data_IF_932548408055
#
_entry.id   IF_932548408055
#
_cell.length_a   1.000
_cell.length_b   1.000
_cell.length_c   1.000
_cell.angle_alpha   90.00
_cell.angle_beta   90.00
_cell.angle_gamma   90.00
#
_symmetry.space_group_name_H-M   'P 1'
#
loop_
_entity.id
_entity.type
_entity.pdbx_description
1 polymer ?
#
# COMPACT_ATOMS: atom_id res chain seq x y z
N UNK A 1 14.90 8.01 -2.67
CA UNK A 1 14.37 6.89 -3.34
C UNK A 1 14.05 5.62 -2.71
N UNK A 2 13.29 4.95 -2.67
CA UNK A 2 13.21 3.74 -1.59
C UNK A 2 12.40 2.79 -1.96
N UNK A 3 12.89 1.17 -2.31
CA UNK A 3 12.70 0.38 -3.06
C UNK A 3 11.87 -0.83 -1.69
N UNK A 4 10.60 -1.20 -1.90
CA UNK A 4 10.32 -2.15 -1.54
C UNK A 4 9.82 -3.09 -2.43
N UNK A 5 10.59 -4.26 -1.41
CA UNK A 5 10.64 -5.89 -1.81
C UNK A 5 9.51 -6.48 -1.24
N UNK A 6 9.03 -7.64 -1.75
CA UNK A 6 8.25 -8.33 -0.84
C UNK A 6 8.62 -9.85 -1.18
N UNK A 7 9.06 -10.46 -0.77
CA UNK A 7 9.23 -12.12 -0.64
C UNK A 7 8.59 -13.10 -0.47
N UNK A 8 7.13 -13.00 -1.23
CA UNK A 8 6.44 -14.43 -0.34
C UNK A 8 6.54 -15.20 -0.37
N UNK A 9 7.49 -16.22 -0.87
CA UNK A 9 8.09 -17.66 -0.14
C UNK A 9 8.28 -17.17 1.45
N UNK A 10 9.34 -16.09 1.40
CA UNK A 10 10.05 -16.22 2.69
C UNK A 10 9.30 -15.44 3.53
N UNK A 11 8.02 -14.90 3.42
CA UNK A 11 7.44 -14.27 3.60
C UNK A 11 7.69 -12.97 4.28
N UNK A 12 8.52 -12.22 3.83
CA UNK A 12 9.78 -11.17 4.49
C UNK A 12 9.44 -9.86 3.49
N UNK A 13 9.84 -9.01 4.32
CA UNK A 13 9.55 -7.62 3.36
C UNK A 13 11.36 -6.47 3.96
N UNK A 14 11.55 -6.76 2.27
CA UNK A 14 12.83 -5.70 2.77
C UNK A 14 12.94 -4.22 2.12
N UNK A 15 12.66 -2.97 2.80
CA UNK A 15 13.23 -2.14 2.46
C UNK A 15 14.48 -1.42 2.80
N UNK A 16 15.12 -0.73 0.86
CA UNK A 16 15.87 -0.60 0.70
C UNK A 16 15.98 1.39 0.50
N UNK A 17 16.71 1.56 1.12
CA UNK A 17 16.83 3.24 1.29
C UNK A 17 18.22 3.17 0.34
N UNK A 18 18.37 4.16 -0.40
CA UNK A 18 19.35 4.99 -1.04
C UNK A 18 19.93 6.16 -0.68
N UNK A 19 21.25 5.41 0.09
CA UNK A 19 22.13 7.01 0.77
C UNK A 19 22.97 7.46 -0.84
N UNK A 20 22.72 8.91 -0.85
CA UNK A 20 23.52 9.75 -1.76
C UNK A 20 24.75 9.95 -1.51
N UNK A 21 26.32 9.43 -1.76
CA UNK A 21 27.27 9.75 -1.11
C UNK A 21 28.12 10.70 -2.09
N UNK A 22 27.42 11.64 -2.86
CA UNK A 22 27.29 13.22 -2.95
C UNK A 22 27.08 14.07 -1.53
N UNK A 23 26.53 13.68 -0.80
CA UNK A 23 25.70 14.21 0.56
C UNK A 23 27.24 13.96 1.86
N UNK A 24 28.02 14.80 2.22
CA UNK A 24 28.14 14.35 3.65
C UNK A 24 27.17 13.86 4.56
N UNK A 25 26.00 14.23 4.29
CA UNK A 25 24.94 13.72 5.56
C UNK A 25 24.13 12.51 4.72
N UNK A 26 24.34 12.51 3.74
CA UNK A 26 23.89 10.90 2.77
C UNK A 26 23.38 10.43 3.41
N UNK A 27 24.22 9.31 4.14
CA UNK A 27 24.14 8.12 4.78
C UNK A 27 23.10 8.43 6.53
N UNK A 28 23.59 9.41 7.11
CA UNK A 28 22.35 9.69 8.35
C UNK A 28 21.16 10.35 7.33
N UNK A 29 20.98 10.59 6.44
CA UNK A 29 19.27 10.80 5.99
C UNK A 29 18.77 9.79 4.95
N UNK A 30 19.67 8.33 4.93
CA UNK A 30 18.62 7.81 4.16
C UNK A 30 18.41 7.05 5.29
N UNK A 31 18.90 6.53 6.46
CA UNK A 31 18.88 6.45 7.80
C UNK A 31 17.62 6.66 8.29
N UNK A 32 17.06 8.62 8.19
CA UNK A 32 15.64 9.18 8.75
C UNK A 32 14.40 8.36 7.73
N UNK A 33 15.48 7.99 6.67
CA UNK A 33 14.25 7.95 5.65
C UNK A 33 13.63 6.67 6.04
N UNK A 34 14.74 5.89 6.45
CA UNK A 34 14.34 4.08 6.48
C UNK A 34 13.54 4.17 7.80
N UNK A 35 13.45 4.97 9.14
CA UNK A 35 12.75 5.24 10.24
C UNK A 35 11.84 5.64 10.51
N UNK A 36 11.37 6.54 9.26
CA UNK A 36 10.18 7.30 9.00
C UNK A 36 9.50 6.03 8.21
N UNK A 37 9.63 5.09 7.39
CA UNK A 37 8.90 4.02 6.83
C UNK A 37 8.61 3.17 7.73
N UNK A 38 9.19 2.81 8.81
CA UNK A 38 9.66 1.73 9.74
C UNK A 38 8.32 2.14 10.76
N UNK A 39 8.20 3.48 11.48
CA UNK A 39 7.16 4.01 12.22
C UNK A 39 6.09 3.63 11.35
N UNK A 40 5.94 4.21 10.45
CA UNK A 40 4.31 4.17 9.80
C UNK A 40 3.78 2.77 9.42
N UNK A 41 4.77 1.44 9.13
CA UNK A 41 4.34 0.31 9.33
C UNK A 41 4.21 -0.46 10.11
N UNK A 42 4.25 -0.08 11.71
CA UNK A 42 4.10 -0.02 13.06
C UNK A 42 2.70 0.23 13.04
N UNK A 43 2.44 1.37 12.43
CA UNK A 43 1.03 1.35 12.67
C UNK A 43 0.18 0.65 12.49
N UNK A 44 -1.03 0.83 13.34
CA UNK A 44 -1.83 -0.49 12.84
C UNK A 44 -2.60 -0.29 11.92
N UNK A 45 -2.88 -1.11 10.87
CA UNK A 45 -3.69 -0.88 9.48
C UNK A 45 -5.22 -0.62 9.54
N UNK A 46 -5.96 0.31 9.02
CA UNK A 46 -7.40 0.58 8.81
C UNK A 46 -8.18 -0.31 8.33
N UNK A 47 -8.38 -1.35 8.36
CA UNK A 47 -9.37 -2.49 7.67
C UNK A 47 -10.77 -1.82 7.77
N UNK A 48 -10.86 -0.48 8.06
CA UNK A 48 -12.41 -0.13 7.82
C UNK A 48 -12.74 0.19 5.88
N UNK A 49 -13.78 -0.85 5.57
CA UNK A 49 -14.46 -0.17 4.38
C UNK A 49 -15.52 0.85 4.71
N UNK A 50 -15.80 2.06 3.83
CA UNK A 50 -16.79 2.60 3.93
C UNK A 50 -17.61 1.77 3.41
N UNK A 51 -19.03 2.43 3.40
CA UNK A 51 -20.12 1.81 3.22
C UNK A 51 -20.28 2.19 2.04
N UNK A 52 -19.95 1.14 1.01
CA UNK A 52 -20.79 1.03 -0.26
C UNK A 52 -22.46 1.01 -0.37
N UNK A 53 -22.55 1.36 -0.90
CA UNK A 53 -23.89 1.74 -1.60
C UNK A 53 -24.29 0.39 -2.40
N UNK A 54 -25.53 -0.72 -1.87
CA UNK A 54 -25.75 -1.80 -2.77
C UNK A 54 -26.13 -1.32 -4.46
N UNK A 55 -25.09 -1.52 -5.32
CA UNK A 55 -25.65 -1.92 -6.29
C UNK A 55 -27.06 -1.98 -6.82
N UNK A 56 -27.93 -1.36 -7.65
CA UNK A 56 -29.19 -1.28 -7.99
C UNK A 56 -29.47 -2.16 -9.30
N UNK A 57 -29.45 -3.24 -9.37
CA UNK A 57 -29.86 -4.83 -9.66
C UNK A 57 -30.54 -4.27 -11.18
N UNK A 58 -30.38 -4.13 -12.22
CA UNK A 58 -31.36 -3.94 -13.39
C UNK A 58 -31.12 -4.99 -14.66
N UNK A 59 -32.06 -5.39 -13.95
CA UNK A 59 -31.97 -7.17 -15.08
C UNK A 59 -32.13 -6.43 -16.57
N UNK A 60 -31.48 -6.70 -17.42
CA UNK A 60 -31.40 -6.29 -19.06
C UNK A 60 -32.70 -6.82 -19.79
N UNK A 61 -32.65 -8.44 -19.06
CA UNK A 61 -33.82 -9.66 -19.93
C UNK A 61 -34.91 -9.67 -18.99
N UNK A 62 -35.40 -8.78 -18.59
CA UNK A 62 -36.37 -9.22 -17.29
C UNK A 62 -37.49 -8.33 -17.64
N UNK A 63 -37.35 -7.28 -18.49
CA UNK A 63 -38.28 -6.19 -18.53
C UNK A 63 -39.65 -6.17 -19.75
N UNK A 64 -39.44 -7.77 -20.21
CA UNK A 64 -40.73 -8.14 -21.31
C UNK A 64 -41.30 -9.04 -20.47
N UNK A 65 -41.86 -9.02 -19.39
CA UNK A 65 -43.32 -9.83 -18.75
C UNK A 65 -44.32 -9.98 -20.24
N UNK A 66 -44.35 -10.39 -21.43
CA UNK A 66 -45.26 -10.53 -22.32
C UNK A 66 -46.76 -10.86 -21.49
N UNK A 67 -47.71 -10.09 -21.41
CA UNK A 67 -48.87 -10.99 -21.18
C UNK A 67 -49.70 -11.13 -22.15
#
# INVERSE_FOLDING_TARGET
MSVIVFDNLENTLSIIVYADCQSEDGYSSAIRELEQIEEKLAEPSNLRAPVMPTPKFISQTGAKKIL
#
